data_IF_124254786455
#
_entry.id   IF_124254786455
#
_cell.length_a   1.000
_cell.length_b   1.000
_cell.length_c   1.000
_cell.angle_alpha   90.00
_cell.angle_beta   90.00
_cell.angle_gamma   90.00
#
_symmetry.space_group_name_H-M   'P 1'
#
loop_
_entity.id
_entity.type
_entity.pdbx_description
1 polymer ?
#
# COMPACT_ATOMS: atom_id res chain seq x y z
N UNK A 1 4.43 -10.17 23.27
CA UNK A 1 4.97 -10.98 24.33
C UNK A 1 4.91 -10.60 25.43
N UNK A 2 5.59 -9.76 25.96
CA UNK A 2 5.26 -8.99 27.54
C UNK A 2 4.03 -9.26 28.06
N UNK A 3 3.03 -8.74 27.28
CA UNK A 3 1.21 -8.53 27.53
C UNK A 3 0.57 -9.28 27.57
N UNK A 4 0.92 -10.36 26.53
CA UNK A 4 0.19 -11.82 27.06
C UNK A 4 0.79 -13.01 27.68
N UNK A 5 2.15 -12.72 28.29
CA UNK A 5 2.85 -13.21 29.33
C UNK A 5 2.87 -12.45 30.54
N UNK A 6 2.18 -11.44 30.97
CA UNK A 6 1.33 -10.79 31.74
C UNK A 6 -0.52 -10.85 32.05
N UNK A 7 -0.39 -11.09 30.83
CA UNK A 7 -2.40 -11.72 31.42
C UNK A 7 -2.36 -13.18 31.63
N UNK A 8 -1.61 -13.95 31.32
CA UNK A 8 -1.29 -15.28 31.42
C UNK A 8 -0.41 -15.28 32.97
N UNK A 9 0.05 -14.92 33.81
CA UNK A 9 0.45 -14.74 34.84
C UNK A 9 -0.48 -14.76 36.32
N UNK A 10 -1.56 -13.54 35.52
CA UNK A 10 -2.93 -13.11 35.90
C UNK A 10 -3.92 -14.08 36.12
N UNK A 11 -4.33 -14.95 34.94
CA UNK A 11 -4.79 -15.35 34.65
C UNK A 11 -4.58 -17.10 35.70
N UNK A 12 -3.26 -17.16 35.59
CA UNK A 12 -2.76 -18.19 36.34
C UNK A 12 -2.99 -18.44 38.60
N UNK A 13 -2.49 -17.01 38.27
CA UNK A 13 -2.92 -16.80 39.45
C UNK A 13 -4.72 -17.17 40.33
N UNK A 14 -5.98 -16.23 39.13
CA UNK A 14 -6.76 -16.93 39.71
C UNK A 14 -7.08 -18.22 39.40
N UNK A 15 -6.43 -18.91 38.68
CA UNK A 15 -6.20 -20.79 38.70
C UNK A 15 -6.09 -21.04 40.33
N UNK A 16 -4.83 -20.72 40.69
CA UNK A 16 -4.47 -21.09 42.46
C UNK A 16 -5.35 -20.60 42.90
N UNK A 17 -6.12 -19.25 42.92
CA UNK A 17 -6.96 -19.10 44.24
C UNK A 17 -8.19 -19.71 44.09
N UNK A 18 -8.53 -20.30 42.95
CA UNK A 18 -10.01 -20.88 42.91
C UNK A 18 -9.36 -22.44 43.46
N UNK A 19 -8.81 -22.75 42.74
CA UNK A 19 -8.43 -23.93 43.55
C UNK A 19 -7.69 -24.48 44.99
N UNK A 20 -7.26 -23.40 45.54
CA UNK A 20 -7.62 -23.24 46.47
C UNK A 20 -9.00 -23.04 48.13
N UNK A 21 -9.95 -22.70 46.89
CA UNK A 21 -11.04 -22.72 47.54
C UNK A 21 -12.14 -23.80 46.98
N UNK A 22 -11.32 -25.06 46.94
CA UNK A 22 -11.82 -26.26 46.19
C UNK A 22 -12.34 -26.29 44.87
N UNK A 23 -12.42 -25.24 43.88
CA UNK A 23 -12.75 -25.46 42.83
C UNK A 23 -11.72 -26.18 41.89
N UNK A 24 -12.60 -26.98 40.79
CA UNK A 24 -11.78 -28.32 40.55
C UNK A 24 -11.28 -27.56 38.58
N UNK A 25 -10.67 -26.53 38.60
CA UNK A 25 -11.19 -26.04 37.36
C UNK A 25 -10.00 -27.04 36.35
N UNK A 26 -10.29 -27.55 35.29
CA UNK A 26 -10.05 -28.55 34.40
C UNK A 26 -9.22 -27.57 33.42
N UNK A 27 -10.20 -26.20 32.87
CA UNK A 27 -9.95 -25.92 31.32
C UNK A 27 -9.48 -24.35 31.67
N UNK A 28 -8.20 -23.71 31.12
CA UNK A 28 -7.68 -22.70 31.25
C UNK A 28 -8.18 -22.11 29.38
N UNK A 29 -9.26 -21.01 29.11
CA UNK A 29 -9.16 -20.35 27.93
C UNK A 29 -8.07 -19.34 27.90
N UNK A 30 -7.13 -19.29 26.89
CA UNK A 30 -6.56 -18.05 26.89
C UNK A 30 -7.16 -17.06 25.73
N UNK A 31 -8.19 -17.21 25.03
CA UNK A 31 -8.77 -16.11 24.20
C UNK A 31 -7.69 -16.17 23.15
N UNK A 32 -8.53 -15.27 21.67
CA UNK A 32 -7.67 -15.01 20.76
C UNK A 32 -5.96 -14.60 21.00
N UNK A 33 -5.69 -13.20 20.13
CA UNK A 33 -4.75 -12.77 20.04
C UNK A 33 -3.67 -13.04 19.68
N UNK A 34 -3.47 -14.45 19.11
CA UNK A 34 -2.32 -14.90 18.08
C UNK A 34 -2.61 -14.16 16.94
N UNK A 35 -1.76 -13.01 16.83
CA UNK A 35 -1.85 -12.29 15.45
C UNK A 35 -1.53 -12.89 14.51
N UNK A 36 -1.39 -11.61 13.15
CA UNK A 36 -1.01 -12.70 11.40
C UNK A 36 0.05 -11.16 11.32
N UNK A 37 1.08 -11.71 11.04
CA UNK A 37 1.76 -10.61 9.93
C UNK A 37 1.79 -10.52 8.70
N UNK A 38 0.57 -8.75 8.09
CA UNK A 38 0.13 -8.88 7.26
C UNK A 38 0.87 -7.76 6.29
N UNK A 39 2.37 -7.62 7.04
CA UNK A 39 3.26 -6.46 6.36
C UNK A 39 4.76 -7.30 5.86
N UNK A 40 5.06 -8.66 6.47
CA UNK A 40 5.82 -9.26 6.63
C UNK A 40 7.08 -8.88 7.16
N UNK A 41 6.55 -7.71 7.98
CA UNK A 41 7.74 -7.24 8.40
C UNK A 41 8.79 -7.57 9.85
N UNK A 42 8.05 -8.46 10.37
CA UNK A 42 8.30 -8.99 11.70
C UNK A 42 8.54 -8.10 12.84
N UNK A 43 7.71 -6.35 12.53
CA UNK A 43 7.47 -5.89 13.62
C UNK A 43 6.62 -5.58 14.50
N UNK A 44 6.47 -4.61 15.32
CA UNK A 44 5.51 -4.28 16.41
C UNK A 44 4.52 -3.78 15.57
N UNK A 45 4.46 -3.51 14.12
CA UNK A 45 3.63 -2.15 13.56
C UNK A 45 2.45 -2.92 13.86
N UNK A 46 1.29 -2.22 13.67
CA UNK A 46 -0.08 -2.29 14.25
C UNK A 46 -0.49 -3.51 13.16
N UNK A 47 -0.39 -4.06 11.95
CA UNK A 47 -0.50 -4.71 11.10
C UNK A 47 0.63 -5.97 11.16
N UNK A 48 1.63 -5.89 11.90
CA UNK A 48 2.24 -6.82 12.25
C UNK A 48 2.52 -7.71 13.24
N UNK A 49 3.12 -9.01 13.73
CA UNK A 49 3.43 -9.53 14.86
C UNK A 49 5.43 -9.78 14.63
N UNK A 50 6.05 -9.51 15.80
CA UNK A 50 6.83 -9.77 16.02
C UNK A 50 7.50 -10.70 17.03
N UNK A 51 6.57 -12.10 16.77
CA UNK A 51 7.13 -13.21 17.47
C UNK A 51 6.41 -14.48 16.72
N UNK A 52 7.14 -15.52 16.34
CA UNK A 52 6.75 -17.15 16.23
C UNK A 52 5.99 -17.88 16.96
N UNK A 53 5.19 -18.53 16.50
CA UNK A 53 3.91 -19.56 16.71
C UNK A 53 4.81 -19.98 18.20
N UNK A 54 5.48 -20.38 18.09
CA UNK A 54 6.20 -21.21 19.41
C UNK A 54 6.59 -20.31 20.21
N UNK A 55 7.01 -19.10 20.51
CA UNK A 55 7.06 -17.96 21.39
C UNK A 55 5.83 -17.96 21.63
N UNK A 56 4.49 -17.54 20.80
CA UNK A 56 3.14 -17.68 21.51
C UNK A 56 2.42 -18.68 22.23
N UNK A 57 3.36 -19.86 22.05
CA UNK A 57 2.77 -21.02 22.79
C UNK A 57 3.59 -20.97 24.28
N UNK A 58 4.68 -20.49 24.13
CA UNK A 58 6.07 -20.65 24.85
C UNK A 58 5.71 -19.38 25.89
N UNK A 59 4.95 -18.16 25.48
CA UNK A 59 4.71 -17.40 26.30
C UNK A 59 3.16 -17.70 27.61
N UNK A 60 2.54 -18.84 26.81
CA UNK A 60 1.49 -19.05 27.60
C UNK A 60 1.93 -20.52 28.83
N UNK A 61 2.25 -21.42 28.05
CA UNK A 61 2.30 -22.78 28.80
C UNK A 61 3.44 -22.22 29.66
N UNK A 62 4.53 -21.53 29.63
CA UNK A 62 5.12 -21.73 30.64
C UNK A 62 4.91 -20.97 32.04
N UNK A 63 4.41 -19.65 32.00
CA UNK A 63 3.95 -19.51 33.23
C UNK A 63 3.03 -19.66 34.02
N UNK A 64 2.22 -21.09 33.12
CA UNK A 64 1.11 -21.38 33.80
C UNK A 64 1.83 -22.95 34.41
N UNK A 65 2.59 -23.78 33.83
CA UNK A 65 3.53 -24.56 34.19
C UNK A 65 4.32 -24.64 35.41
N UNK A 66 5.00 -23.21 35.16
CA UNK A 66 5.36 -22.76 36.48
C UNK A 66 4.47 -22.26 37.84
N UNK A 67 3.36 -21.68 37.49
CA UNK A 67 2.58 -21.46 38.78
C UNK A 67 1.97 -22.69 39.32
N UNK A 68 1.41 -23.68 38.57
CA UNK A 68 1.02 -24.83 39.31
C UNK A 68 1.55 -25.92 39.60
N UNK A 69 2.99 -25.33 39.23
CA UNK A 69 4.53 -26.39 39.52
C UNK A 69 4.03 -25.73 41.43
N UNK A 70 4.43 -24.42 41.57
CA UNK A 70 4.79 -24.34 42.59
C UNK A 70 3.55 -24.43 43.52
N UNK A 71 2.46 -24.14 42.97
CA UNK A 71 0.98 -24.40 44.34
C UNK A 71 1.06 -26.10 44.46
N UNK A 72 1.59 -26.67 43.78
CA UNK A 72 1.48 -28.37 43.24
C UNK A 72 0.14 -28.61 43.25
N UNK A 73 -0.37 -27.89 41.61
CA UNK A 73 -1.71 -27.97 41.60
C UNK A 73 -1.46 -28.77 40.02
N UNK A 74 -2.42 -30.23 39.49
CA UNK A 74 -2.11 -30.49 38.23
C UNK A 74 -2.45 -29.29 36.77
N UNK A 75 -1.54 -29.70 35.67
CA UNK A 75 -1.74 -28.49 34.83
C UNK A 75 -3.04 -28.40 34.42
N UNK A 76 -3.74 -27.77 33.91
CA UNK A 76 -5.18 -27.37 33.31
C UNK A 76 -4.82 -27.59 31.70
N UNK A 77 -5.79 -28.21 31.08
CA UNK A 77 -6.17 -27.77 29.56
C UNK A 77 -5.90 -26.86 29.37
N UNK A 78 -5.44 -26.08 28.52
CA UNK A 78 -5.23 -24.85 27.51
C UNK A 78 -6.52 -24.69 26.43
N UNK A 79 -6.89 -24.01 25.77
CA UNK A 79 -8.05 -23.75 24.79
C UNK A 79 -7.62 -22.43 24.14
N UNK A 80 -7.26 -21.90 23.00
CA UNK A 80 -7.06 -20.55 22.52
C UNK A 80 -8.39 -20.63 21.20
N UNK A 81 -8.33 -19.57 21.48
CA UNK A 81 -9.41 -19.14 20.42
C UNK A 81 -8.71 -18.28 18.85
N UNK A 82 -7.69 -18.98 18.58
CA UNK A 82 -6.98 -18.00 17.20
C UNK A 82 -7.71 -18.10 16.07
N UNK A 83 -8.76 -17.35 16.37
CA UNK A 83 -9.83 -17.80 14.59
C UNK A 83 -9.07 -16.76 13.62
N UNK A 84 -8.49 -15.76 14.05
CA UNK A 84 -7.74 -15.13 13.13
C UNK A 84 -6.23 -15.73 12.26
N UNK A 85 -5.88 -16.23 13.22
CA UNK A 85 -4.70 -17.08 13.04
C UNK A 85 -5.07 -17.95 11.82
N UNK A 86 -6.23 -18.99 12.14
CA UNK A 86 -6.62 -20.18 11.57
C UNK A 86 -7.04 -19.52 10.17
N UNK A 87 -8.01 -18.21 10.00
CA UNK A 87 -8.52 -17.69 8.72
C UNK A 87 -7.81 -17.19 8.28
N UNK A 88 -7.04 -16.24 8.51
CA UNK A 88 -6.39 -14.91 7.68
C UNK A 88 -5.61 -15.36 5.98
N UNK A 89 -5.15 -16.70 5.97
CA UNK A 89 -4.20 -16.95 4.57
C UNK A 89 -5.22 -17.81 4.00
N UNK A 90 -6.31 -18.92 4.22
CA UNK A 90 -7.23 -19.41 3.71
C UNK A 90 -7.93 -18.91 2.20
N UNK A 91 -8.19 -17.85 2.15
CA UNK A 91 -8.80 -16.63 1.08
C UNK A 91 -7.83 -15.89 0.26
N UNK A 92 -8.16 -15.84 -0.78
CA UNK A 92 -7.67 -14.55 -2.27
C UNK A 92 -8.51 -13.99 -2.65
N UNK A 93 -8.64 -12.84 -2.88
CA UNK A 93 -9.27 -11.95 -3.69
C UNK A 93 -8.65 -12.05 -4.85
N UNK A 94 -9.70 -12.42 -5.75
CA UNK A 94 -9.10 -12.39 -7.33
C UNK A 94 -10.24 -11.29 -8.13
N UNK A 95 -8.83 -10.15 -8.87
CA UNK A 95 -9.96 -9.23 -9.57
C UNK A 95 -9.43 -8.77 -10.87
N UNK A 96 -9.57 -7.78 -11.79
CA UNK A 96 -9.41 -7.72 -13.29
C UNK A 96 -8.88 -6.18 -12.88
N UNK A 97 -7.84 -5.48 -13.21
CA UNK A 97 -7.90 -3.94 -13.93
C UNK A 97 -8.95 -4.20 -15.16
N UNK A 98 -9.34 -3.07 -14.51
CA UNK A 98 -10.89 -2.38 -15.72
C UNK A 98 -9.98 -1.70 -16.62
N UNK A 99 -9.46 -0.86 -15.65
CA UNK A 99 -8.77 1.08 -16.40
C UNK A 99 -7.64 1.55 -15.95
N UNK A 100 -6.64 1.94 -16.54
CA UNK A 100 -5.65 2.29 -15.62
C UNK A 100 -5.28 4.15 -16.70
N UNK A 101 -5.69 4.60 -15.90
CA UNK A 101 -5.31 6.01 -15.96
C UNK A 101 -3.90 6.48 -15.36
N UNK A 102 -3.16 6.65 -16.71
CA UNK A 102 -1.44 6.73 -16.59
C UNK A 102 -1.34 8.16 -16.20
N UNK A 103 -0.39 8.27 -15.31
CA UNK A 103 0.06 9.73 -15.10
C UNK A 103 0.43 10.65 -15.65
N UNK A 104 0.51 11.97 -15.80
CA UNK A 104 -0.12 12.89 -16.58
C UNK A 104 1.75 13.44 -16.91
N UNK A 105 1.90 12.55 -17.90
CA UNK A 105 3.78 13.12 -18.33
C UNK A 105 3.83 14.54 -18.85
N UNK A 106 2.87 15.32 -19.27
CA UNK A 106 2.94 16.82 -19.39
C UNK A 106 3.66 16.45 -19.96
N UNK A 107 3.73 18.20 -21.27
CA UNK A 107 4.10 18.83 -21.90
C UNK A 107 4.82 19.91 -22.55
N UNK A 108 6.02 20.14 -22.61
CA UNK A 108 6.32 22.33 -22.22
C UNK A 108 5.01 22.46 -23.39
N UNK A 109 5.05 22.38 -24.80
CA UNK A 109 4.54 22.92 -25.86
C UNK A 109 5.66 24.15 -26.18
N UNK A 110 4.84 24.94 -26.89
CA UNK A 110 5.66 26.13 -27.43
C UNK A 110 5.35 27.45 -27.09
N UNK A 111 5.98 28.53 -26.18
CA UNK A 111 5.63 29.74 -25.92
C UNK A 111 5.00 30.75 -27.08
N UNK A 112 3.61 30.93 -27.17
CA UNK A 112 3.61 31.78 -27.88
C UNK A 112 3.83 33.51 -26.98
N UNK A 113 3.74 34.49 -28.03
CA UNK A 113 4.51 36.27 -27.16
C UNK A 113 3.33 36.46 -26.42
N UNK A 114 1.89 36.27 -26.42
CA UNK A 114 1.22 36.43 -25.18
C UNK A 114 0.85 35.36 -24.06
N UNK A 115 1.51 34.79 -24.10
CA UNK A 115 1.62 33.48 -22.74
C UNK A 115 2.25 33.90 -21.36
N UNK A 116 0.70 33.90 -20.66
CA UNK A 116 1.27 34.74 -19.12
C UNK A 116 2.39 34.32 -18.58
N UNK A 117 2.83 35.63 -17.78
CA UNK A 117 3.73 35.69 -16.86
C UNK A 117 4.40 34.53 -16.33
N UNK A 118 3.16 33.91 -15.18
CA UNK A 118 3.48 32.65 -14.77
C UNK A 118 3.95 31.45 -15.65
N UNK A 119 3.48 31.12 -16.78
CA UNK A 119 3.32 29.86 -17.82
C UNK A 119 4.72 30.06 -18.14
N UNK A 120 5.39 31.24 -18.44
CA UNK A 120 7.02 32.19 -18.79
C UNK A 120 7.69 31.73 -17.57
N UNK A 121 7.88 31.95 -16.68
CA UNK A 121 8.58 31.29 -15.61
C UNK A 121 8.36 29.68 -15.38
N UNK A 122 7.96 28.93 -15.33
CA UNK A 122 7.75 27.61 -15.64
C UNK A 122 8.25 27.07 -16.67
N UNK A 123 8.52 27.61 -17.81
CA UNK A 123 9.27 27.22 -18.99
C UNK A 123 10.59 27.50 -18.89
N UNK A 124 10.91 28.94 -17.93
CA UNK A 124 12.48 29.29 -17.66
C UNK A 124 12.80 28.02 -16.65
N UNK A 125 12.20 27.56 -15.81
CA UNK A 125 12.74 27.09 -14.95
C UNK A 125 13.07 25.57 -14.78
N UNK A 126 12.30 25.39 -15.98
CA UNK A 126 12.77 23.56 -16.96
C UNK A 126 13.74 24.07 -17.65
N UNK A 127 14.17 24.83 -18.00
CA UNK A 127 15.48 25.46 -18.59
C UNK A 127 16.74 25.79 -17.69
N UNK A 128 16.48 26.47 -16.39
CA UNK A 128 17.56 25.66 -14.99
C UNK A 128 17.78 24.91 -14.50
N UNK A 129 16.94 23.62 -15.36
CA UNK A 129 16.86 22.56 -14.41
C UNK A 129 18.56 22.01 -14.44
N UNK A 130 19.54 22.26 -15.49
CA UNK A 130 20.91 21.57 -15.49
C UNK A 130 21.93 22.65 -14.56
N UNK A 131 21.60 24.07 -13.84
CA UNK A 131 22.23 24.86 -12.79
C UNK A 131 21.48 24.90 -12.04
N UNK A 132 20.74 24.84 -11.46
CA UNK A 132 19.97 24.69 -10.07
C UNK A 132 19.68 23.33 -9.23
N UNK A 133 19.71 23.34 -7.76
CA UNK A 133 19.13 22.09 -7.45
C UNK A 133 18.18 21.90 -7.26
N UNK A 134 17.61 20.50 -7.49
CA UNK A 134 16.04 20.18 -8.07
C UNK A 134 15.01 20.29 -6.91
N UNK A 135 15.27 20.46 -6.22
CA UNK A 135 14.70 20.82 -4.66
C UNK A 135 13.95 21.94 -4.84
N UNK A 136 14.89 23.48 -5.29
CA UNK A 136 14.03 24.58 -5.24
C UNK A 136 13.60 25.09 -6.42
N UNK A 137 14.06 24.64 -7.51
CA UNK A 137 13.50 24.14 -8.61
C UNK A 137 11.86 24.26 -8.63
N UNK A 138 11.37 22.59 -8.13
CA UNK A 138 10.32 22.23 -7.18
C UNK A 138 9.40 23.18 -6.63
N UNK A 139 9.97 23.64 -5.56
CA UNK A 139 9.49 24.65 -4.58
C UNK A 139 8.60 25.67 -5.24
N UNK A 140 9.80 26.65 -6.23
CA UNK A 140 9.43 27.20 -6.96
C UNK A 140 8.61 27.46 -8.30
N UNK A 141 8.63 26.43 -8.91
CA UNK A 141 7.13 25.39 -9.87
C UNK A 141 6.20 25.22 -8.94
N UNK A 142 5.91 24.79 -7.77
CA UNK A 142 4.80 24.29 -6.58
C UNK A 142 4.29 25.88 -6.73
N UNK A 143 4.81 26.73 -6.35
CA UNK A 143 4.58 28.13 -5.97
C UNK A 143 4.23 29.01 -7.18
N UNK A 144 4.56 28.76 -8.40
CA UNK A 144 4.26 29.39 -9.71
C UNK A 144 2.67 28.31 -10.34
N UNK A 145 2.92 27.05 -10.24
CA UNK A 145 1.35 26.24 -10.40
C UNK A 145 1.01 27.06 -9.28
N UNK A 146 0.43 26.94 -8.18
CA UNK A 146 -0.70 27.16 -7.21
C UNK A 146 -0.62 29.29 -7.64
N UNK A 147 -0.04 30.01 -7.88
CA UNK A 147 -0.41 31.23 -8.27
C UNK A 147 -1.56 31.00 -9.80
N UNK A 148 -1.06 30.46 -10.66
CA UNK A 148 -1.83 29.88 -12.14
C UNK A 148 -3.03 29.68 -11.59
N UNK A 149 -3.12 28.59 -10.70
CA UNK A 149 -4.21 27.86 -10.06
C UNK A 149 -5.61 29.12 -9.93
N UNK A 150 -5.27 30.24 -8.80
CA UNK A 150 -5.41 31.55 -8.37
C UNK A 150 -5.72 32.33 -9.52
N UNK A 151 -5.08 33.19 -10.72
CA UNK A 151 -5.16 33.67 -11.61
C UNK A 151 -6.31 32.76 -13.03
N UNK A 152 -6.40 31.68 -12.50
CA UNK A 152 -7.60 30.78 -13.24
C UNK A 152 -8.54 30.90 -12.59
N UNK A 153 -8.58 31.18 -11.19
CA UNK A 153 -9.91 31.11 -10.18
C UNK A 153 -10.81 32.10 -10.26
N UNK A 154 -9.78 33.47 -10.97
CA UNK A 154 -10.09 34.99 -11.11
C UNK A 154 -10.67 35.41 -12.30
N UNK A 155 -10.57 33.62 -13.37
CA UNK A 155 -11.13 34.28 -14.66
C UNK A 155 -9.62 35.38 -15.24
N UNK A 156 -8.62 35.10 -14.64
CA UNK A 156 -7.26 36.13 -15.31
C UNK A 156 -6.80 35.05 -16.32
N UNK A 157 -6.91 33.64 -16.37
CA UNK A 157 -6.54 32.84 -17.19
C UNK A 157 -7.50 31.97 -17.86
N UNK A 158 -7.61 31.73 -19.34
CA UNK A 158 -8.32 30.67 -19.74
C UNK A 158 -8.17 29.46 -19.42
N UNK A 159 -9.13 28.57 -20.37
CA UNK A 159 -9.01 27.26 -20.09
C UNK A 159 -7.73 26.59 -20.66
N UNK A 160 -7.13 26.81 -21.92
CA UNK A 160 -6.07 26.66 -22.47
C UNK A 160 -4.91 26.61 -21.84
N UNK A 161 -4.90 28.51 -21.14
CA UNK A 161 -3.52 28.18 -20.19
C UNK A 161 -3.30 27.55 -18.93
N UNK A 162 -4.65 27.05 -18.76
CA UNK A 162 -4.68 26.26 -17.49
C UNK A 162 -4.24 25.33 -17.61
N UNK A 163 -4.72 24.43 -18.94
CA UNK A 163 -4.29 23.02 -19.33
C UNK A 163 -2.55 23.01 -19.44
N UNK A 164 -1.95 24.13 -20.08
CA UNK A 164 -0.94 24.52 -20.10
C UNK A 164 0.09 24.46 -19.09
N UNK A 165 -0.23 25.53 -18.05
CA UNK A 165 0.55 25.25 -16.63
C UNK A 165 -0.11 23.63 -16.20
N UNK A 166 -0.89 23.13 -16.00
CA UNK A 166 -0.63 21.60 -16.01
C UNK A 166 0.67 21.01 -16.61
N UNK A 167 0.25 21.19 -17.56
CA UNK A 167 1.28 20.02 -18.83
C UNK A 167 2.63 20.65 -18.17
N UNK A 168 2.57 21.96 -18.41
CA UNK A 168 4.54 22.23 -18.02
C UNK A 168 5.17 21.89 -16.85
N UNK A 169 4.26 22.27 -15.40
CA UNK A 169 4.29 21.69 -14.26
C UNK A 169 4.50 19.84 -14.14
N UNK A 170 3.74 19.15 -14.97
CA UNK A 170 3.91 17.89 -15.08
C UNK A 170 5.21 17.24 -15.84
N UNK A 171 5.59 18.36 -16.77
CA UNK A 171 6.75 18.01 -17.59
C UNK A 171 8.21 18.23 -16.46
N UNK A 172 8.11 19.06 -15.92
CA UNK A 172 9.09 19.76 -15.02
C UNK A 172 8.91 18.37 -13.63
N UNK A 173 7.65 18.48 -13.05
CA UNK A 173 7.91 17.37 -12.42
C UNK A 173 8.60 15.98 -12.57
N UNK A 174 8.19 15.32 -13.69
CA UNK A 174 8.89 14.05 -14.05
C UNK A 174 10.63 14.56 -14.68
N UNK A 175 11.02 15.99 -15.04
CA UNK A 175 12.34 16.06 -15.32
C UNK A 175 12.86 16.05 -13.73
N UNK A 176 13.00 16.50 -12.74
CA UNK A 176 12.97 16.96 -11.39
C UNK A 176 13.20 15.36 -10.65
N UNK A 177 12.05 14.55 -10.82
CA UNK A 177 11.83 13.54 -10.53
C UNK A 177 13.42 12.64 -10.96
N UNK A 178 13.65 12.52 -12.34
CA UNK A 178 14.85 11.82 -12.66
C UNK A 178 16.03 12.10 -11.93
N UNK A 179 16.34 13.31 -11.54
CA UNK A 179 17.58 14.18 -10.63
C UNK A 179 17.89 14.21 -9.72
N UNK A 180 16.55 13.40 -8.66
CA UNK A 180 16.97 13.20 -7.22
C UNK A 180 17.60 11.47 -7.23
N UNK A 181 18.62 11.90 -6.14
CA UNK A 181 19.30 10.30 -5.67
C UNK A 181 18.43 9.75 -4.56
N UNK A 182 18.24 8.81 -4.64
CA UNK A 182 17.36 8.06 -3.33
C UNK A 182 18.69 8.03 -2.18
N UNK A 183 19.44 8.06 -2.35
CA UNK A 183 20.48 7.88 -0.99
C UNK A 183 20.82 8.73 -0.44
N UNK A 184 20.30 10.31 -1.30
CA UNK A 184 20.45 11.64 -0.41
C UNK A 184 19.48 11.71 0.26
N UNK A 185 19.76 11.98 1.80
CA UNK A 185 18.63 12.62 2.38
C UNK A 185 17.91 13.47 2.64
N UNK A 186 18.68 14.73 1.61
CA UNK A 186 17.62 15.78 1.26
C UNK A 186 16.45 15.30 0.34
N UNK A 187 16.44 15.00 -0.41
CA UNK A 187 16.08 14.36 -1.53
C UNK A 187 15.17 13.00 -1.45
N UNK A 188 14.96 12.66 -0.15
CA UNK A 188 13.99 11.40 0.25
C UNK A 188 12.51 12.25 0.28
N UNK A 189 12.00 13.07 1.02
CA UNK A 189 10.69 13.46 1.01
C UNK A 189 10.39 14.30 -0.10
N UNK A 190 11.12 14.89 -0.94
CA UNK A 190 10.69 15.15 -2.66
C UNK A 190 10.41 14.13 -3.26
N UNK A 191 11.26 12.70 -3.11
CA UNK A 191 11.00 11.59 -4.14
C UNK A 191 9.63 11.10 -3.39
N UNK A 192 9.49 11.16 -2.22
CA UNK A 192 8.07 10.53 -1.63
C UNK A 192 7.16 10.78 -2.57
N UNK A 193 7.12 12.23 -2.05
CA UNK A 193 5.92 13.35 -2.44
C UNK A 193 5.87 13.37 -4.14
N UNK A 194 6.70 13.14 -4.80
CA UNK A 194 6.69 13.14 -6.30
C UNK A 194 6.61 12.00 -7.03
N UNK A 195 6.46 10.73 -5.88
CA UNK A 195 6.00 9.18 -6.30
C UNK A 195 4.87 9.28 -5.91
N UNK A 196 4.13 9.65 -4.90
CA UNK A 196 2.88 9.64 -4.92
C UNK A 196 1.92 10.28 -5.84
N UNK A 197 2.59 11.71 -6.41
CA UNK A 197 1.49 12.38 -7.71
C UNK A 197 1.48 12.11 -8.89
N UNK A 198 2.76 11.29 -9.31
CA UNK A 198 3.30 10.87 -10.52
C UNK A 198 3.30 9.23 -10.68
N UNK A 199 1.97 9.44 -9.89
CA UNK A 199 1.44 7.44 -9.58
C UNK A 199 0.39 7.28 -10.81
N UNK A 200 0.40 5.78 -11.39
CA UNK A 200 -0.64 5.38 -12.39
C UNK A 200 -1.49 5.17 -11.40
N UNK A 201 -2.98 5.27 -11.67
CA UNK A 201 -3.83 4.76 -11.24
C UNK A 201 -4.55 3.21 -12.12
N UNK A 202 -4.66 2.78 -10.79
CA UNK A 202 -5.36 1.01 -11.73
C UNK A 202 -6.61 0.85 -11.06
N UNK A 203 -7.71 1.20 -11.84
CA UNK A 203 -9.13 1.36 -11.44
C UNK A 203 -9.54 -0.35 -11.60
N UNK A 204 -9.91 -1.00 -10.42
CA UNK A 204 -9.96 -2.42 -10.08
C UNK A 204 -11.43 -2.71 -10.19
N UNK A 205 -11.97 -3.74 -10.24
CA UNK A 205 -13.03 -4.70 -10.25
C UNK A 205 -13.76 -5.33 -9.53
N UNK A 206 -13.63 -4.19 -8.29
CA UNK A 206 -14.70 -4.65 -7.07
C UNK A 206 -15.03 -3.73 -6.30
N UNK A 207 -15.17 -3.96 -5.23
CA UNK A 207 -15.54 -2.80 -4.11
C UNK A 207 -14.76 -3.13 -2.78
N UNK A 208 -14.46 -2.26 -2.24
CA UNK A 208 -13.83 -2.16 -0.93
C UNK A 208 -14.26 -2.36 0.37
N UNK A 209 -15.55 -1.62 -0.08
CA UNK A 209 -16.47 -1.66 1.12
C UNK A 209 -17.21 -3.60 1.49
N UNK A 210 -17.47 -4.25 0.39
CA UNK A 210 -17.87 -5.23 0.34
C UNK A 210 -16.39 -6.31 0.36
N UNK A 211 -15.74 -6.24 -0.38
CA UNK A 211 -14.84 -7.47 -0.32
C UNK A 211 -13.52 -7.25 0.60
N UNK A 212 -13.39 -6.03 1.29
CA UNK A 212 -11.82 -5.97 2.29
C UNK A 212 -12.52 -4.75 3.34
N UNK A 213 -13.68 -4.50 3.93
CA UNK A 213 -14.21 -3.75 5.26
C UNK A 213 -13.47 -2.93 6.07
N UNK A 214 -12.18 -4.21 6.41
CA UNK A 214 -11.31 -3.78 7.49
C UNK A 214 -10.09 -2.71 7.01
N UNK A 215 -9.88 -2.31 5.93
CA UNK A 215 -9.02 -1.26 5.15
C UNK A 215 -9.76 -0.29 5.57
N UNK A 216 -10.94 0.06 5.15
CA UNK A 216 -11.50 1.22 5.85
C UNK A 216 -12.02 1.72 6.88
N UNK A 217 -12.56 0.39 7.77
CA UNK A 217 -12.97 0.60 9.43
C UNK A 217 -11.46 1.00 10.11
N UNK A 218 -10.49 -0.16 9.84
CA UNK A 218 -9.14 0.49 10.92
C UNK A 218 -7.91 0.36 10.36
N UNK A 219 -7.56 0.74 9.06
CA UNK A 219 -6.58 0.78 8.37
C UNK A 219 -5.71 -0.35 8.07
N UNK A 220 -6.47 -1.81 7.80
CA UNK A 220 -5.91 -3.20 8.10
C UNK A 220 -5.28 -2.93 6.94
N UNK A 221 -3.96 -3.29 6.58
CA UNK A 221 -2.70 -3.85 5.63
C UNK A 221 -3.44 -5.33 4.89
N UNK A 222 -3.85 -5.08 3.36
CA UNK A 222 -3.83 -6.93 2.72
C UNK A 222 -2.24 -6.47 1.31
N UNK A 223 -1.72 -6.86 1.77
CA UNK A 223 -0.80 -7.57 0.73
C UNK A 223 -1.23 -7.86 -0.80
N UNK A 224 -1.22 -6.92 -1.69
CA UNK A 224 -1.26 -7.05 -2.84
C UNK A 224 -0.19 -7.40 -3.71
N UNK A 225 -0.52 -8.48 -5.21
CA UNK A 225 0.33 -8.55 -5.66
C UNK A 225 -0.09 -8.67 -7.01
N UNK A 226 0.46 -8.89 -8.39
CA UNK A 226 0.13 -9.11 -9.78
C UNK A 226 0.32 -10.94 -9.93
N UNK A 227 -1.17 -11.62 -10.48
CA UNK A 227 -0.95 -13.03 -10.43
C UNK A 227 0.15 -13.19 -11.18
N UNK A 228 0.50 -12.55 -12.26
CA UNK A 228 1.57 -12.91 -13.14
C UNK A 228 2.94 -11.86 -13.37
N UNK A 229 4.02 -12.25 -14.31
CA UNK A 229 5.00 -11.16 -14.60
C UNK A 229 5.86 -10.67 -13.26
N UNK A 230 5.63 -11.75 -11.97
CA UNK A 230 6.54 -11.65 -10.96
C UNK A 230 7.94 -11.89 -11.10
N UNK A 231 8.46 -12.66 -12.30
CA UNK A 231 10.09 -12.63 -12.05
C UNK A 231 10.61 -10.99 -12.78
N UNK A 232 9.68 -10.41 -13.34
CA UNK A 232 10.22 -9.33 -14.16
C UNK A 232 10.41 -8.02 -13.17
N UNK A 233 11.17 -7.47 -13.30
CA UNK A 233 11.57 -6.07 -12.52
C UNK A 233 10.40 -4.96 -12.68
N UNK A 234 9.69 -4.25 -11.61
CA UNK A 234 9.12 -3.64 -11.57
C UNK A 234 9.10 -2.17 -12.22
N UNK A 235 8.88 -1.12 -13.64
CA UNK A 235 9.05 -0.26 -13.75
C UNK A 235 7.86 0.94 -13.37
N UNK A 236 6.81 0.83 -13.47
CA UNK A 236 6.13 1.68 -12.95
C UNK A 236 5.36 1.75 -11.44
N UNK A 237 4.87 2.83 -10.74
CA UNK A 237 4.04 2.54 -9.70
C UNK A 237 3.00 2.92 -9.81
N UNK A 238 1.60 1.85 -9.22
CA UNK A 238 0.66 2.23 -9.25
C UNK A 238 0.10 2.53 -7.89
N UNK A 239 -1.57 3.00 -7.91
CA UNK A 239 -2.07 3.15 -6.46
C UNK A 239 -3.61 2.14 -7.63
N UNK A 240 -3.95 1.51 -6.56
CA UNK A 240 -5.30 0.71 -6.61
C UNK A 240 -6.34 1.50 -6.09
N UNK A 241 -7.44 1.79 -6.63
CA UNK A 241 -8.85 2.26 -6.66
C UNK A 241 -9.70 1.24 -6.93
N UNK A 242 -11.04 1.15 -6.19
CA UNK A 242 -11.91 0.80 -6.76
C UNK A 242 -13.21 1.40 -7.76
N UNK A 243 -14.31 0.78 -8.28
CA UNK A 243 -15.02 1.16 -8.76
C UNK A 243 -16.21 1.70 -8.25
N UNK A 244 -16.33 2.40 -7.47
CA UNK A 244 -17.40 3.06 -6.52
C UNK A 244 -17.02 4.19 -6.61
N UNK A 245 -18.46 5.05 -6.57
CA UNK A 245 -18.00 6.61 -6.74
C UNK A 245 -17.40 7.26 -5.11
N UNK A 246 -17.39 6.81 -4.63
CA UNK A 246 -16.77 6.77 -3.42
C UNK A 246 -15.08 7.32 -3.25
N UNK A 247 -14.92 8.56 -2.61
CA UNK A 247 -13.66 9.18 -3.28
C UNK A 247 -12.89 8.30 -2.05
N UNK A 248 -13.23 7.66 -0.65
CA UNK A 248 -12.43 6.39 0.33
C UNK A 248 -12.34 4.97 -0.43
N UNK A 249 -12.89 4.72 -1.31
CA UNK A 249 -12.90 3.63 -2.33
C UNK A 249 -11.70 3.32 -2.85
N UNK A 250 -10.72 4.66 -2.98
CA UNK A 250 -9.76 5.55 -4.23
C UNK A 250 -8.17 4.91 -3.96
N UNK A 251 -8.23 4.66 -2.28
CA UNK A 251 -6.30 4.72 -1.29
C UNK A 251 -6.26 3.44 -1.18
N UNK A 252 -6.03 2.51 -1.84
CA UNK A 252 -4.84 1.55 -1.08
C UNK A 252 -3.52 1.85 -1.20
N UNK A 253 -3.13 2.63 -0.29
CA UNK A 253 -1.99 3.13 -0.37
C UNK A 253 -0.49 2.95 0.21
N UNK A 254 -1.07 1.34 1.10
CA UNK A 254 0.03 1.11 1.64
C UNK A 254 0.40 -0.38 1.07
N UNK A 255 1.71 -0.82 1.12
CA UNK A 255 2.36 -1.49 -0.07
C UNK A 255 3.40 -1.88 0.91
N UNK A 256 3.47 -3.75 0.83
CA UNK A 256 4.27 -4.51 1.57
C UNK A 256 5.60 -4.52 0.45
N UNK A 257 7.00 -3.72 0.45
CA UNK A 257 7.83 -3.96 0.20
C UNK A 257 8.71 -5.17 0.27
N UNK A 258 8.94 -6.34 -0.86
CA UNK A 258 9.88 -7.70 -0.67
C UNK A 258 10.91 -7.28 0.34
N UNK A 259 11.28 -6.14 0.77
CA UNK A 259 12.28 -6.02 1.65
C UNK A 259 11.73 -6.68 2.85
N UNK A 260 10.76 -6.57 3.37
CA UNK A 260 10.21 -7.16 4.54
C UNK A 260 9.86 -9.08 4.48
N UNK A 261 9.46 -9.19 3.29
CA UNK A 261 9.53 -10.52 2.90
C UNK A 261 10.21 -11.49 2.82
N UNK A 262 10.92 -11.76 3.81
CA UNK A 262 12.46 -12.94 4.33
C UNK A 262 12.51 -14.20 3.65
N UNK A 263 13.02 -14.01 2.29
CA UNK A 263 13.45 -15.51 1.98
C UNK A 263 12.92 -16.63 1.68
N UNK A 264 12.48 -15.87 0.43
CA UNK A 264 12.73 -17.80 -0.94
C UNK A 264 13.80 -17.08 -1.62
N UNK A 265 14.83 -18.48 -1.16
CA UNK A 265 16.60 -17.99 -1.45
C UNK A 265 16.28 -18.53 -3.16
N UNK A 266 16.46 -17.88 -3.81
CA UNK A 266 16.81 -18.08 -5.34
C UNK A 266 18.01 -18.06 -5.50
N UNK A 267 19.26 -18.86 -5.04
CA UNK A 267 20.76 -18.96 -5.06
C UNK A 267 21.62 -18.65 -5.76
N UNK A 268 20.77 -17.58 -7.14
CA UNK A 268 21.50 -16.95 -8.37
C UNK A 268 21.48 -15.65 -8.96
N UNK A 269 21.64 -14.52 -7.82
CA UNK A 269 21.54 -13.40 -7.90
C UNK A 269 22.48 -12.62 -7.44
N UNK A 270 23.81 -12.23 -7.49
CA UNK A 270 24.78 -11.13 -6.40
C UNK A 270 24.27 -9.53 -6.75
N UNK A 271 23.92 -9.34 -5.28
CA UNK A 271 24.15 -7.29 -5.11
C UNK A 271 22.94 -6.82 -5.76
N UNK A 272 22.95 -5.79 -4.54
CA UNK A 272 22.30 -4.25 -4.37
C UNK A 272 20.69 -4.56 -3.97
N UNK A 273 20.37 -3.29 -3.29
CA UNK A 273 18.89 -3.44 -1.83
C UNK A 273 18.76 -2.00 -2.73
N UNK A 274 17.22 -2.33 -2.02
CA UNK A 274 15.97 -1.41 -2.13
C UNK A 274 15.18 -1.33 -3.51
N UNK A 275 13.85 -2.15 -3.40
CA UNK A 275 12.61 -2.23 -4.92
C UNK A 275 11.69 -1.61 -3.73
N UNK A 276 11.47 -0.16 -4.27
CA UNK A 276 10.21 -0.13 -4.41
C UNK A 276 9.62 -0.52 -5.70
N UNK A 277 8.02 -1.26 -5.20
CA UNK A 277 7.30 -1.99 -6.50
C UNK A 277 6.99 -1.08 -7.29
N UNK A 278 7.16 -1.15 -8.39
CA UNK A 278 6.49 -0.10 -9.68
C UNK A 278 5.95 -1.10 -10.61
N UNK A 279 4.79 -1.64 -10.78
CA UNK A 279 4.44 -2.67 -11.72
C UNK A 279 4.61 -2.00 -13.43
N UNK A 280 4.97 -3.33 -14.06
CA UNK A 280 5.25 -2.76 -15.29
C UNK A 280 4.24 -4.09 -16.06
N UNK A 281 3.24 -3.10 -16.44
CA UNK A 281 2.32 -3.95 -17.87
C UNK A 281 2.41 -3.14 -19.09
N UNK A 282 3.70 -3.91 -20.23
CA UNK A 282 3.45 -3.36 -21.94
C UNK A 282 2.95 -4.96 -22.38
N UNK A 283 1.37 -4.95 -22.48
CA UNK A 283 0.62 -5.10 -23.29
C UNK A 283 0.05 -4.70 -24.30
N UNK A 284 -0.42 -4.56 -25.08
CA UNK A 284 -1.20 -3.66 -25.70
C UNK A 284 -2.63 -4.47 -25.61
N UNK A 285 -3.95 -3.79 -25.12
CA UNK A 285 -5.01 -3.93 -25.28
C UNK A 285 -5.52 -4.25 -26.80
N UNK A 286 -5.31 -5.61 -27.21
CA UNK A 286 -6.45 -5.84 -28.73
C UNK A 286 -7.83 -5.38 -28.58
N UNK A 287 -8.39 -4.48 -28.97
CA UNK A 287 -9.66 -4.07 -29.09
C UNK A 287 -9.95 -5.19 -30.06
N UNK A 288 -11.21 -6.11 -29.93
CA UNK A 288 -11.71 -6.69 -30.64
C UNK A 288 -12.55 -6.24 -31.63
N UNK A 289 -12.64 -6.28 -32.82
CA UNK A 289 -12.73 -5.69 -34.16
C UNK A 289 -14.24 -6.07 -34.51
N UNK A 290 -15.46 -5.04 -34.08
CA UNK A 290 -16.92 -5.14 -34.29
C UNK A 290 -17.13 -6.19 -36.11
N UNK A 291 -17.28 -7.50 -36.09
CA UNK A 291 -17.85 -7.46 -37.02
C UNK A 291 -19.28 -8.00 -36.91
N UNK A 292 -19.86 -7.20 -37.37
CA UNK A 292 -21.37 -7.45 -37.47
C UNK A 292 -21.90 -8.73 -38.21
N UNK A 293 -22.25 -9.19 -37.97
CA UNK A 293 -22.89 -10.81 -38.66
C UNK A 293 -24.46 -10.46 -38.14
N UNK A 294 -25.00 -10.13 -39.23
CA UNK A 294 -26.54 -10.15 -38.91
C UNK A 294 -27.22 -11.71 -39.30
N UNK A 295 -27.91 -12.00 -38.07
CA UNK A 295 -28.07 -13.53 -37.63
C UNK A 295 -29.92 -13.52 -38.53
N UNK A 296 -30.53 -13.53 -39.71
CA UNK A 296 -31.43 -13.96 -40.33
C UNK A 296 -32.03 -14.55 -39.61
N UNK A 297 -32.97 -14.83 -39.21
CA UNK A 297 -33.91 -15.69 -38.21
C UNK A 297 -35.03 -16.61 -39.81
N UNK A 298 -34.79 -18.03 -39.32
CA UNK A 298 -35.86 -19.12 -40.00
C UNK A 298 -36.37 -19.98 -39.40
N UNK A 299 -37.92 -19.93 -38.80
CA UNK A 299 -38.50 -20.68 -37.90
C UNK A 299 -38.66 -22.36 -38.15
N UNK A 300 -38.61 -22.99 -37.58
CA UNK A 300 -38.99 -24.64 -37.28
C UNK A 300 -39.82 -24.95 -37.84
N UNK A 301 -39.91 -25.85 -38.61
CA UNK A 301 -40.35 -27.09 -38.72
C UNK A 301 -39.68 -28.68 -39.05
#
# INVERSE_FOLDING_TARGET
>A
MRDIASGMREAGQYLVQLAQQGVGLRWIDVGGGLGVDYEGTRSRSYCSINYAIEQYAQAIVQPLAELCASAGLAPPRIVTEAGRAMTAHHAVLITNVSEVETAPRGARGALAADTPAVLRHLHALHAELAARPPTEIYLEAQQHHAEGLALFARGQLDLAQRAALDDVFHALAHAVRARLDPQERAHRALLDELDEKLVDKYFVNFSVFESIPDVWAIDQIFPIVPIAGLDARPTRRGVIADLTCDSDGASISTWTPAASMSACRCTRCPSTRRIAWAFSWSAPIRKPSATSTTCSATPMR
#
